data_IF_177227993827
#
_entry.id   IF_177227993827
#
_cell.length_a   1.000
_cell.length_b   1.000
_cell.length_c   1.000
_cell.angle_alpha   90.00
_cell.angle_beta   90.00
_cell.angle_gamma   90.00
#
_symmetry.space_group_name_H-M   'P 1'
#
loop_
_entity.id
_entity.type
_entity.pdbx_description
1 polymer ?
#
# COMPACT_ATOMS: atom_id res chain seq x y z
N UNK A 1 9.30 6.36 5.22
CA UNK A 1 9.32 7.65 5.37
C UNK A 1 10.00 8.85 6.65
N UNK A 2 9.36 8.13 8.07
CA UNK A 2 9.68 9.66 9.20
C UNK A 2 10.79 9.11 9.32
N UNK A 3 11.77 7.67 8.92
CA UNK A 3 13.24 8.10 9.74
C UNK A 3 14.05 8.89 8.49
N UNK A 4 13.98 8.80 7.65
CA UNK A 4 14.19 9.86 6.23
C UNK A 4 14.01 11.17 6.58
N UNK A 5 12.64 11.93 6.60
CA UNK A 5 12.61 13.00 7.33
C UNK A 5 13.33 13.28 8.57
N UNK A 6 13.33 12.91 9.65
CA UNK A 6 14.01 12.84 10.83
C UNK A 6 15.69 12.92 10.26
N UNK A 7 16.49 12.07 9.78
CA UNK A 7 17.49 12.22 9.18
C UNK A 7 17.66 13.40 8.23
N UNK A 8 16.95 14.00 7.30
CA UNK A 8 17.04 15.28 6.63
C UNK A 8 16.97 16.10 7.90
N UNK A 9 16.47 16.32 8.55
CA UNK A 9 16.12 17.55 9.74
C UNK A 9 17.71 17.88 10.99
N UNK A 10 18.27 16.61 10.92
CA UNK A 10 19.39 16.42 11.50
C UNK A 10 20.29 16.31 11.18
N UNK A 11 20.73 15.80 9.85
CA UNK A 11 22.03 15.38 9.63
C UNK A 11 22.78 17.15 8.67
N UNK A 12 23.85 17.35 8.70
CA UNK A 12 24.56 18.57 8.30
C UNK A 12 24.20 18.66 7.05
N UNK A 13 24.85 17.28 6.01
CA UNK A 13 24.61 17.10 4.44
C UNK A 13 23.94 17.18 4.46
N UNK A 14 22.26 17.12 4.98
CA UNK A 14 21.11 17.26 4.40
C UNK A 14 20.71 18.64 4.36
N UNK A 15 21.46 19.32 5.22
CA UNK A 15 20.52 20.92 5.01
C UNK A 15 20.16 21.64 3.69
N UNK A 16 19.27 22.01 3.81
CA UNK A 16 18.59 23.02 2.33
C UNK A 16 18.78 21.64 0.86
N UNK A 17 18.73 20.50 1.24
CA UNK A 17 18.48 19.90 0.34
C UNK A 17 17.12 19.55 -0.46
N UNK A 18 16.20 19.32 -1.55
CA UNK A 18 15.72 18.16 -1.62
C UNK A 18 15.85 16.65 -2.17
N UNK A 19 15.00 16.04 -1.76
CA UNK A 19 15.14 14.36 -1.69
C UNK A 19 13.92 13.94 -2.23
N UNK A 20 14.11 12.64 -3.00
CA UNK A 20 12.66 11.86 -2.89
C UNK A 20 12.56 11.00 -1.79
N UNK A 21 11.69 10.62 -1.40
CA UNK A 21 11.13 9.67 -0.06
C UNK A 21 10.57 8.35 -0.76
N UNK A 22 11.22 7.33 -0.54
CA UNK A 22 10.53 6.09 -0.72
C UNK A 22 10.92 5.03 0.46
N UNK A 23 10.26 3.79 0.55
CA UNK A 23 10.84 3.00 1.63
C UNK A 23 12.27 2.20 0.73
N UNK A 24 12.80 2.97 -0.34
CA UNK A 24 13.88 2.16 -0.73
C UNK A 24 13.76 0.52 -1.95
N UNK A 25 12.71 0.34 -1.62
CA UNK A 25 12.37 -0.63 -2.45
C UNK A 25 11.37 -0.92 -3.73
N UNK A 26 11.53 -1.36 -4.78
CA UNK A 26 11.11 -1.44 -5.89
C UNK A 26 10.47 -3.13 -6.38
N UNK A 27 9.22 -3.30 -6.38
CA UNK A 27 8.46 -4.54 -6.85
C UNK A 27 8.03 -4.25 -8.00
N UNK A 28 7.16 -5.23 -8.27
CA UNK A 28 5.92 -5.36 -9.82
C UNK A 28 4.79 -5.79 -8.77
N UNK A 29 3.75 -4.79 -9.29
CA UNK A 29 2.61 -5.05 -8.71
C UNK A 29 2.07 -6.61 -9.19
N UNK A 30 2.11 -6.78 -9.98
CA UNK A 30 1.84 -8.78 -10.19
C UNK A 30 2.27 -9.84 -9.57
N UNK A 31 3.65 -8.98 -9.09
CA UNK A 31 4.26 -9.94 -8.03
C UNK A 31 3.29 -9.99 -6.62
N UNK A 32 3.45 -8.72 -6.42
CA UNK A 32 2.85 -8.11 -5.06
C UNK A 32 1.15 -8.80 -5.04
N UNK A 33 0.64 -8.84 -6.02
CA UNK A 33 -1.13 -9.51 -5.90
C UNK A 33 -0.86 -10.57 -5.48
N UNK A 34 -0.22 -11.09 -6.21
CA UNK A 34 0.33 -12.89 -6.00
C UNK A 34 0.30 -13.11 -4.69
N UNK A 35 1.44 -12.55 -4.00
CA UNK A 35 1.59 -12.20 -2.43
C UNK A 35 0.52 -12.22 -1.47
N UNK A 36 -0.31 -11.38 -1.49
CA UNK A 36 -1.33 -10.12 -1.51
C UNK A 36 -3.15 -11.68 -1.32
N UNK A 37 -2.98 -12.00 -2.96
CA UNK A 37 -3.62 -12.95 -2.43
C UNK A 37 -3.58 -14.47 -2.39
N UNK A 38 -2.24 -14.61 -1.60
CA UNK A 38 -1.79 -16.21 -0.92
C UNK A 38 -1.69 -15.95 0.34
N UNK A 39 -1.28 -14.79 0.74
CA UNK A 39 -1.77 -14.18 2.47
C UNK A 39 -3.90 -14.29 2.76
N UNK A 40 -4.53 -13.96 2.15
CA UNK A 40 -6.07 -13.92 2.36
C UNK A 40 -6.38 -15.39 1.38
N UNK A 41 -5.68 -16.41 1.35
CA UNK A 41 -5.99 -17.60 1.16
C UNK A 41 -6.95 -17.41 -0.39
N UNK A 42 -6.34 -16.81 -1.55
CA UNK A 42 -7.33 -16.12 -2.44
C UNK A 42 -6.32 -16.50 -3.85
N UNK A 43 -7.35 -16.49 -4.96
CA UNK A 43 -6.45 -17.28 -6.36
C UNK A 43 -6.92 -15.73 -6.93
N UNK A 44 -5.72 -14.95 -7.05
CA UNK A 44 -5.13 -13.92 -8.17
C UNK A 44 -6.52 -14.16 -9.26
N UNK A 45 -6.98 -12.86 -10.25
CA UNK A 45 -7.36 -12.85 -11.16
C UNK A 45 -6.18 -12.67 -12.26
N UNK A 46 -6.44 -12.98 -13.38
CA UNK A 46 -5.17 -12.42 -14.45
C UNK A 46 -6.01 -11.13 -14.85
N UNK A 47 -4.60 -10.30 -15.31
CA UNK A 47 -4.94 -8.75 -15.75
C UNK A 47 -5.63 -8.82 -16.31
N UNK A 48 -6.92 -7.75 -16.16
CA UNK A 48 -8.03 -7.64 -17.58
C UNK A 48 -7.08 -6.97 -18.36
N UNK A 49 -7.72 -7.08 -19.86
CA UNK A 49 -7.25 -6.23 -21.18
C UNK A 49 -7.70 -4.83 -21.36
N UNK A 50 -8.67 -4.73 -20.68
CA UNK A 50 -10.29 -3.18 -20.52
C UNK A 50 -9.24 -2.63 -18.66
N UNK A 51 -9.22 -1.64 -18.79
CA UNK A 51 -9.30 -0.81 -17.41
C UNK A 51 -10.71 -0.99 -17.03
N UNK A 52 -10.60 -1.72 -15.22
CA UNK A 52 -12.02 -2.27 -14.60
C UNK A 52 -11.71 -1.13 -13.01
N UNK A 53 -12.17 0.03 -12.83
CA UNK A 53 -12.23 0.82 -11.89
C UNK A 53 -12.69 -0.01 -10.45
N UNK A 54 -12.15 0.23 -9.85
CA UNK A 54 -12.52 -0.29 -8.35
C UNK A 54 -13.84 0.39 -8.11
N UNK A 55 -13.74 1.63 -7.62
CA UNK A 55 -14.79 2.65 -7.48
C UNK A 55 -16.12 2.38 -8.15
N UNK A 56 -15.54 1.51 -9.34
CA UNK A 56 -17.38 0.73 -9.92
C UNK A 56 -17.23 -0.31 -9.57
N UNK A 57 -16.39 -1.16 -9.65
CA UNK A 57 -16.44 -2.53 -9.10
C UNK A 57 -16.90 -2.98 -7.68
N UNK A 58 -16.67 -1.83 -6.61
CA UNK A 58 -16.89 -1.83 -5.54
C UNK A 58 -18.26 -1.17 -4.79
N UNK A 59 -18.99 -0.25 -6.02
CA UNK A 59 -20.05 0.36 -5.89
C UNK A 59 -21.06 0.21 -4.65
N UNK A 60 -21.43 -1.64 -4.98
CA UNK A 60 -22.83 -1.29 -4.09
C UNK A 60 -22.05 -2.68 -2.99
N UNK A 61 -20.82 -2.76 -2.76
CA UNK A 61 -20.30 -3.77 -1.66
C UNK A 61 -20.29 -3.71 0.04
N UNK A 62 -21.04 -2.57 0.06
CA UNK A 62 -21.60 -2.36 1.51
C UNK A 62 -22.70 -3.86 1.93
N UNK A 63 -23.34 -4.65 1.20
CA UNK A 63 -23.94 -5.51 1.68
C UNK A 63 -22.88 -6.59 2.12
N UNK A 64 -22.15 -6.92 1.06
CA UNK A 64 -20.98 -8.29 1.18
C UNK A 64 -20.26 -7.74 2.55
N UNK A 65 -19.78 -6.55 2.49
CA UNK A 65 -19.06 -6.21 3.82
C UNK A 65 -20.04 -6.07 5.00
N UNK A 66 -21.08 -5.73 5.04
CA UNK A 66 -21.56 -6.07 6.56
C UNK A 66 -21.79 -7.67 6.54
N UNK A 67 -21.70 -8.30 5.81
CA UNK A 67 -21.84 -10.25 6.29
C UNK A 67 -20.45 -10.39 6.56
N UNK A 68 -19.28 -10.01 5.66
CA UNK A 68 -17.93 -10.28 6.55
C UNK A 68 -17.50 -10.06 8.01
N UNK A 69 -18.22 -8.70 7.87
CA UNK A 69 -18.21 -7.77 9.88
C UNK A 69 -19.08 -8.72 10.64
N UNK A 70 -20.37 -9.42 10.18
CA UNK A 70 -21.12 -10.23 10.89
C UNK A 70 -19.84 -11.65 11.35
N UNK A 71 -19.89 -11.89 10.49
CA UNK A 71 -18.95 -13.10 9.99
C UNK A 71 -17.52 -13.26 10.94
N UNK A 72 -16.67 -12.53 11.01
CA UNK A 72 -15.67 -12.22 11.63
C UNK A 72 -15.50 -11.48 12.59
N UNK A 73 -17.07 -10.82 13.04
CA UNK A 73 -17.10 -9.75 14.30
C UNK A 73 -15.85 -8.97 14.39
N UNK A 74 -15.74 -8.06 13.11
CA UNK A 74 -14.99 -6.64 13.22
C UNK A 74 -15.71 -5.80 13.36
N UNK A 75 -15.15 -4.54 14.23
CA UNK A 75 -15.29 -3.34 14.84
C UNK A 75 -16.17 -2.36 13.65
N UNK A 76 -15.27 -2.25 12.44
CA UNK A 76 -16.04 -1.32 11.79
C UNK A 76 -16.64 -1.84 10.38
N UNK A 77 -18.07 -1.20 10.42
CA UNK A 77 -19.38 -2.18 9.93
C UNK A 77 -19.34 -0.62 8.73
N UNK A 78 -19.33 -0.11 8.49
CA UNK A 78 -18.96 1.14 7.03
C UNK A 78 -17.65 0.78 5.99
N UNK A 79 -17.40 0.16 5.09
CA UNK A 79 -16.73 -0.41 4.31
C UNK A 79 -15.69 1.64 3.71
N UNK A 80 -16.91 1.75 3.64
CA UNK A 80 -16.21 3.69 3.38
C UNK A 80 -15.32 4.20 4.25
N UNK A 81 -15.37 4.00 5.45
CA UNK A 81 -14.68 4.35 6.54
C UNK A 81 -13.00 3.44 6.31
N UNK A 82 -12.52 2.53 5.54
CA UNK A 82 -11.48 1.90 5.98
C UNK A 82 -11.18 1.71 4.10
N UNK A 83 -11.97 2.19 3.24
CA UNK A 83 -11.57 2.07 1.82
C UNK A 83 -11.37 3.19 0.73
N UNK A 84 -10.80 3.60 -0.19
CA UNK A 84 -10.94 4.86 -1.04
C UNK A 84 -10.77 4.34 -2.29
N UNK A 85 -11.79 3.70 -2.97
CA UNK A 85 -11.58 3.26 -4.22
C UNK A 85 -10.69 4.38 -5.32
N UNK A 86 -11.52 4.93 -5.14
CA UNK A 86 -11.42 6.23 -6.20
C UNK A 86 -9.40 6.43 -5.59
N UNK A 87 -9.68 6.67 -4.67
CA UNK A 87 -7.45 7.00 -4.39
C UNK A 87 -6.77 5.73 -4.66
N UNK A 88 -7.14 4.27 -5.12
CA UNK A 88 -6.24 3.38 -5.20
C UNK A 88 -6.58 3.23 -6.88
N UNK A 89 -7.38 3.83 -7.31
CA UNK A 89 -8.00 3.74 -8.96
C UNK A 89 -6.82 5.05 -9.75
N UNK A 90 -6.76 5.93 -8.88
CA UNK A 90 -5.64 7.29 -8.97
C UNK A 90 -4.35 6.80 -9.29
N UNK A 91 -4.08 6.00 -8.24
CA UNK A 91 -2.48 5.31 -8.27
C UNK A 91 -2.14 4.45 -8.76
N UNK A 92 -3.02 3.28 -8.68
CA UNK A 92 -2.57 2.10 -9.48
C UNK A 92 -3.45 2.35 -11.09
N UNK A 93 -3.94 3.21 -11.51
CA UNK A 93 -4.32 3.04 -12.72
C UNK A 93 -3.65 4.02 -13.71
N UNK A 94 -2.48 4.32 -13.87
CA UNK A 94 -1.52 4.92 -14.53
C UNK A 94 -1.50 4.23 -15.38
N UNK A 95 -1.12 4.43 -16.53
CA UNK A 95 -0.62 4.12 -17.98
C UNK A 95 1.12 4.01 -17.88
N UNK A 96 1.55 4.64 -16.99
CA UNK A 96 3.10 4.62 -16.67
C UNK A 96 4.01 3.92 -15.79
N UNK A 97 5.03 3.43 -15.67
CA UNK A 97 5.93 2.92 -14.82
C UNK A 97 6.50 4.43 -13.49
N UNK A 98 6.20 4.32 -12.32
CA UNK A 98 6.94 4.89 -11.80
C UNK A 98 8.37 5.05 -11.02
N UNK A 99 9.47 4.76 -11.33
CA UNK A 99 10.55 4.49 -10.22
C UNK A 99 11.37 5.89 -9.71
N UNK A 100 11.27 5.22 -8.48
CA UNK A 100 11.76 6.55 -7.77
C UNK A 100 13.19 6.73 -7.52
N UNK A 101 14.21 7.27 -7.81
CA UNK A 101 15.97 7.24 -7.62
C UNK A 101 15.93 7.94 -5.98
N UNK A 102 16.33 7.29 -5.10
CA UNK A 102 16.91 7.72 -4.02
C UNK A 102 18.33 7.79 -3.54
N UNK A 103 19.39 7.75 -5.38
CA UNK A 103 20.55 7.44 -5.01
C UNK A 103 21.58 8.76 -4.01
N UNK A 104 20.62 10.15 -4.52
CA UNK A 104 20.76 11.52 -3.39
C UNK A 104 21.09 11.12 -2.04
N UNK A 105 19.82 10.75 -1.55
CA UNK A 105 20.00 10.59 0.05
C UNK A 105 20.55 9.46 0.42
N UNK A 106 21.06 8.55 -0.40
CA UNK A 106 22.01 7.46 -0.17
C UNK A 106 23.73 7.77 -0.27
N UNK A 107 23.84 8.38 -1.13
CA UNK A 107 25.12 9.23 -1.17
C UNK A 107 25.40 10.31 0.02
N UNK A 108 24.53 10.54 0.81
CA UNK A 108 24.43 11.25 1.52
C UNK A 108 24.43 11.09 2.97
N UNK A 109 24.42 9.48 2.55
CA UNK A 109 24.53 8.39 3.99
C UNK A 109 22.92 7.96 4.87
N UNK A 110 22.16 8.00 4.51
CA UNK A 110 20.72 7.63 4.15
C UNK A 110 20.91 6.08 3.53
N UNK A 111 20.91 5.33 4.63
CA UNK A 111 20.70 3.93 4.15
C UNK A 111 19.41 3.10 4.51
N UNK A 112 19.01 3.62 5.44
CA UNK A 112 17.53 3.12 5.83
C UNK A 112 16.35 2.69 4.51
N UNK A 113 16.21 1.50 4.86
CA UNK A 113 15.54 0.32 3.58
C UNK A 113 14.35 -0.23 4.34
N UNK A 114 12.93 -0.71 3.55
CA UNK A 114 12.26 -1.42 4.46
C UNK A 114 11.63 -2.30 2.73
N UNK A 115 11.61 -3.76 3.02
CA UNK A 115 10.85 -4.18 1.73
C UNK A 115 9.50 -4.11 1.99
N UNK A 116 8.95 -3.84 0.69
CA UNK A 116 7.71 -3.51 0.34
C UNK A 116 6.78 -4.27 0.85
N UNK A 117 6.84 -5.97 0.65
CA UNK A 117 6.48 -6.99 1.25
C UNK A 117 6.07 -6.96 2.60
N UNK A 118 7.17 -6.58 3.32
CA UNK A 118 7.06 -7.15 4.23
C UNK A 118 6.21 -5.59 5.16
N UNK A 119 6.48 -4.27 4.36
CA UNK A 119 5.83 -3.68 4.88
C UNK A 119 4.09 -3.67 4.76
N UNK A 120 3.70 -4.27 3.81
CA UNK A 120 1.85 -4.35 3.30
C UNK A 120 1.69 -5.27 4.61
N UNK A 121 2.66 -6.45 5.32
CA UNK A 121 2.09 -7.68 5.43
C UNK A 121 1.75 -7.42 7.34
N UNK A 122 3.05 -6.45 7.73
CA UNK A 122 3.43 -5.77 9.22
C UNK A 122 1.37 -5.09 9.27
N UNK A 123 1.24 -4.29 8.26
CA UNK A 123 0.09 -3.68 8.28
C UNK A 123 -0.87 -4.59 8.18
N UNK A 124 -1.18 -5.61 7.45
CA UNK A 124 -2.44 -6.32 7.36
C UNK A 124 -2.70 -7.02 8.68
N UNK A 125 -1.08 -7.87 9.58
CA UNK A 125 -1.46 -8.19 11.08
C UNK A 125 -1.99 -7.43 11.56
N UNK A 126 -0.94 -5.99 11.63
CA UNK A 126 -2.02 -5.11 12.70
C UNK A 126 -3.80 -4.54 12.43
N UNK A 127 -4.12 -4.90 11.25
CA UNK A 127 -5.51 -4.68 10.99
C UNK A 127 -6.53 -5.77 11.54
N UNK A 128 -5.68 -6.92 10.92
CA UNK A 128 -6.33 -8.10 11.65
C UNK A 128 -6.35 -8.36 13.28
N UNK A 129 -5.30 -8.15 13.87
CA UNK A 129 -5.07 -8.01 15.50
C UNK A 129 -6.20 -6.46 15.92
N UNK A 130 -6.29 -5.80 14.92
CA UNK A 130 -7.45 -4.76 15.50
C UNK A 130 -8.68 -4.71 15.15
N UNK A 131 -9.34 -6.15 14.55
CA UNK A 131 -10.03 -6.54 14.29
C UNK A 131 -10.96 -5.75 12.78
N UNK A 132 -10.27 -5.26 11.97
CA UNK A 132 -10.68 -4.34 10.67
C UNK A 132 -10.77 -4.78 9.79
N UNK A 133 -10.28 -5.88 9.67
CA UNK A 133 -10.20 -7.35 8.50
C UNK A 133 -10.19 -8.69 9.12
N UNK A 134 -10.22 -9.55 8.36
CA UNK A 134 -10.62 -10.81 8.54
C UNK A 134 -9.74 -11.29 8.86
#
# INVERSE_FOLDING_TARGET
>A
MAHQQLWAATTPAAANQAFNITNGDVFRWSWMWGQIAEYFDLQPADFPSEPAPLETQMADDQAAWTDIVREHQLKEGDISRLISPWHTDADLGRPIEVVTDMSKSRKLGFTAFQASHDAFFEVFEKLRRDRLIP
#
